data_IF_971462875301
#
_entry.id   IF_971462875301
#
_cell.length_a   1.000
_cell.length_b   1.000
_cell.length_c   1.000
_cell.angle_alpha   90.00
_cell.angle_beta   90.00
_cell.angle_gamma   90.00
#
_symmetry.space_group_name_H-M   'P 1'
#
loop_
_entity.id
_entity.type
_entity.pdbx_description
1 polymer ?
#
# COMPACT_ATOMS: atom_id res chain seq x y z
N UNK A 1 8.53 -2.88 -15.48
CA UNK A 1 8.15 -2.24 -14.24
C UNK A 1 6.19 -2.14 -14.37
N UNK A 2 5.87 -1.72 -13.49
CA UNK A 2 4.38 -1.75 -12.80
C UNK A 2 3.92 -0.62 -13.59
N UNK A 3 3.13 -0.14 -13.89
CA UNK A 3 2.10 1.04 -14.09
C UNK A 3 1.21 1.35 -13.44
N UNK A 4 1.18 2.89 -12.93
CA UNK A 4 0.12 3.19 -11.93
C UNK A 4 -0.90 3.44 -13.19
N UNK A 5 -2.25 2.86 -11.73
CA UNK A 5 -3.15 3.21 -12.02
C UNK A 5 -4.03 4.05 -12.31
N UNK A 6 -4.07 4.63 -13.54
CA UNK A 6 -4.51 5.80 -13.19
C UNK A 6 -5.84 6.60 -12.30
N UNK A 7 -7.02 6.19 -12.38
CA UNK A 7 -7.83 5.78 -11.64
C UNK A 7 -7.28 5.95 -10.02
N UNK A 8 -6.57 5.19 -9.71
CA UNK A 8 -5.94 5.24 -8.07
C UNK A 8 -5.31 6.40 -8.05
N UNK A 9 -5.01 7.35 -9.03
CA UNK A 9 -4.09 8.64 -9.04
C UNK A 9 -5.03 9.69 -9.61
N UNK A 10 -6.03 9.63 -9.96
CA UNK A 10 -7.70 10.29 -10.25
C UNK A 10 -8.05 10.27 -8.19
N UNK A 11 -8.68 9.13 -7.72
CA UNK A 11 -8.53 9.49 -6.67
C UNK A 11 -7.65 9.93 -5.54
N UNK A 12 -6.70 9.84 -5.10
CA UNK A 12 -5.73 10.24 -4.67
C UNK A 12 -5.58 11.67 -4.59
N UNK A 13 -5.69 11.99 -6.11
CA UNK A 13 -5.75 13.64 -5.93
C UNK A 13 -6.88 13.88 -5.23
N UNK A 14 -8.18 13.73 -5.45
CA UNK A 14 -9.10 14.20 -4.84
C UNK A 14 -8.91 14.25 -3.25
N UNK A 15 -8.39 13.77 -2.57
CA UNK A 15 -7.60 14.08 -0.89
C UNK A 15 -6.79 14.94 -1.03
N UNK A 16 -5.98 15.95 -2.04
CA UNK A 16 -5.12 16.59 -2.05
C UNK A 16 -3.49 15.33 -2.26
N UNK A 17 -3.82 14.20 -2.56
CA UNK A 17 -2.48 13.27 -2.50
C UNK A 17 -2.07 13.58 -4.14
N UNK A 18 -1.02 13.95 -4.75
CA UNK A 18 -0.59 13.21 -5.98
C UNK A 18 0.61 12.49 -6.29
N UNK A 19 -0.26 11.57 -6.77
CA UNK A 19 1.25 10.15 -6.71
C UNK A 19 1.40 10.00 -8.17
N UNK A 20 1.58 11.09 -9.33
CA UNK A 20 1.26 10.73 -10.71
C UNK A 20 2.62 10.72 -11.23
N UNK A 21 3.72 11.01 -10.17
CA UNK A 21 5.10 11.22 -10.47
C UNK A 21 5.58 9.63 -10.10
N UNK A 22 5.09 8.99 -8.75
CA UNK A 22 5.56 7.42 -8.35
C UNK A 22 6.17 6.59 -9.51
N UNK A 23 7.25 6.36 -9.07
CA UNK A 23 7.92 5.29 -9.43
C UNK A 23 7.37 3.47 -8.81
N UNK A 24 7.06 2.25 -9.43
CA UNK A 24 6.97 1.26 -8.87
C UNK A 24 8.22 0.81 -8.63
N UNK A 25 8.41 0.57 -7.56
CA UNK A 25 10.02 0.30 -7.12
C UNK A 25 9.69 -1.17 -6.33
N UNK A 26 10.72 -2.27 -7.26
CA UNK A 26 10.65 -3.70 -6.71
C UNK A 26 10.87 -3.79 -5.26
N UNK A 27 10.13 -4.96 -4.53
CA UNK A 27 10.56 -5.17 -3.44
C UNK A 27 11.94 -5.85 -3.03
N UNK A 28 12.58 -6.78 -3.39
CA UNK A 28 13.43 -7.31 -4.08
C UNK A 28 15.16 -6.64 -4.37
N UNK A 29 14.97 -5.21 -5.10
CA UNK A 29 15.51 -4.39 -4.93
C UNK A 29 15.72 -3.58 -4.22
N UNK A 30 14.74 -3.06 -3.26
CA UNK A 30 14.89 -2.91 -1.52
C UNK A 30 15.60 -3.63 -0.66
N UNK A 31 15.11 -4.77 -0.65
CA UNK A 31 15.94 -6.32 -0.03
C UNK A 31 17.46 -5.73 -0.44
N UNK A 32 18.12 -6.02 -1.54
CA UNK A 32 19.27 -5.92 -1.90
C UNK A 32 20.22 -4.53 -1.50
N UNK A 33 19.51 -4.07 -1.20
CA UNK A 33 20.30 -2.59 -1.02
C UNK A 33 20.72 -2.90 0.64
N UNK A 34 20.01 -3.62 1.48
CA UNK A 34 20.61 -4.13 2.80
C UNK A 34 20.25 -2.73 4.03
N UNK A 35 18.70 -2.23 3.29
CA UNK A 35 18.00 -1.44 3.97
C UNK A 35 17.38 -1.84 5.29
N UNK A 36 17.27 -1.12 6.69
CA UNK A 36 16.67 -2.04 7.71
C UNK A 36 15.36 -1.06 7.80
N UNK A 37 14.47 -1.92 7.95
CA UNK A 37 13.08 -1.36 8.51
C UNK A 37 12.44 -1.62 9.35
N UNK A 38 11.99 -0.53 10.75
CA UNK A 38 11.33 -1.04 11.86
C UNK A 38 9.77 -1.72 11.71
N UNK A 39 9.25 -1.11 10.49
CA UNK A 39 8.41 -1.71 10.28
C UNK A 39 7.89 -1.78 8.68
N UNK A 40 7.47 -3.61 8.36
CA UNK A 40 7.23 -3.90 7.18
C UNK A 40 5.53 -4.62 6.94
N UNK A 41 4.89 -3.37 6.06
CA UNK A 41 3.40 -3.96 6.42
C UNK A 41 3.26 -4.41 4.83
N UNK A 42 2.40 -5.66 4.90
CA UNK A 42 2.29 -6.12 3.96
C UNK A 42 0.43 -5.66 3.60
N UNK A 43 0.10 -5.21 1.84
CA UNK A 43 -0.95 -5.07 1.15
C UNK A 43 -2.20 -6.37 0.84
N UNK A 44 -1.28 -6.94 0.03
CA UNK A 44 -1.71 -7.89 -0.57
C UNK A 44 -2.69 -8.77 -0.15
N UNK A 45 -3.29 -10.07 -0.60
CA UNK A 45 -3.68 -11.16 -0.70
C UNK A 45 -2.73 -11.69 1.08
N UNK A 46 -3.37 -12.81 1.95
CA UNK A 46 -1.96 -13.42 2.56
C UNK A 46 -1.52 -14.37 1.89
N UNK A 47 -1.55 -14.97 0.48
CA UNK A 47 -1.58 -15.85 -0.18
C UNK A 47 0.33 -15.16 -0.94
N UNK A 48 -0.03 -13.95 -1.51
CA UNK A 48 1.04 -12.90 -1.82
C UNK A 48 1.89 -12.74 -1.18
N UNK A 49 1.31 -12.24 0.73
CA UNK A 49 2.40 -12.19 1.51
C UNK A 49 3.41 -13.23 1.80
N UNK A 50 2.86 -14.43 1.41
CA UNK A 50 4.27 -15.75 1.76
C UNK A 50 5.79 -15.39 1.08
N UNK A 51 5.12 -14.42 -0.21
CA UNK A 51 6.16 -14.15 -1.74
C UNK A 51 6.85 -13.24 -1.07
N UNK A 52 6.60 -12.42 -0.31
CA UNK A 52 7.50 -11.24 0.25
C UNK A 52 9.28 -11.84 0.78
N UNK A 53 10.43 -11.34 0.60
CA UNK A 53 11.74 -11.33 1.16
C UNK A 53 11.32 -10.91 2.80
N UNK A 54 11.95 -11.76 3.39
CA UNK A 54 12.33 -11.56 4.88
C UNK A 54 13.24 -10.30 4.96
N UNK A 55 13.02 -9.20 5.68
CA UNK A 55 13.61 -8.09 5.51
C UNK A 55 14.80 -8.36 6.69
N UNK A 56 16.01 -7.91 6.63
CA UNK A 56 16.93 -8.23 7.64
C UNK A 56 16.59 -7.53 9.08
N UNK A 57 17.26 -7.99 10.27
CA UNK A 57 16.56 -6.78 11.72
C UNK A 57 15.44 -7.34 12.16
N UNK A 58 15.45 -6.95 13.24
CA UNK A 58 14.06 -7.01 14.21
C UNK A 58 13.21 -5.71 13.11
N UNK A 59 12.50 -6.75 12.49
CA UNK A 59 11.42 -6.10 11.68
C UNK A 59 10.04 -6.51 12.38
N UNK A 60 9.35 -5.89 12.37
CA UNK A 60 7.75 -6.12 12.95
C UNK A 60 7.26 -6.07 11.32
N UNK A 61 6.42 -7.40 10.84
CA UNK A 61 5.53 -7.33 10.07
C UNK A 61 3.88 -7.51 10.38
N UNK A 62 3.59 -6.48 9.97
CA UNK A 62 2.22 -6.14 9.88
C UNK A 62 1.45 -6.78 8.35
N UNK A 63 0.07 -6.95 9.02
CA UNK A 63 -0.65 -7.22 7.49
C UNK A 63 -1.96 -6.98 7.37
N UNK A 64 -2.08 -5.92 6.06
CA UNK A 64 -3.62 -5.05 6.26
C UNK A 64 -4.26 -5.92 4.74
N UNK A 65 -5.08 -6.14 4.64
CA UNK A 65 -6.06 -7.16 3.16
C UNK A 65 -6.29 -5.97 2.47
N UNK A 66 -6.31 -6.07 1.40
CA UNK A 66 -7.20 -4.84 0.69
C UNK A 66 -7.10 -5.21 -0.43
N UNK A 67 -8.36 -4.83 -0.95
CA UNK A 67 -8.85 -5.54 -2.58
C UNK A 67 -8.11 -4.34 -3.36
N UNK A 68 -7.38 -4.98 -4.81
CA UNK A 68 -6.91 -4.71 -5.33
C UNK A 68 -7.39 -3.69 -6.31
N UNK A 69 -7.33 -2.61 -6.48
CA UNK A 69 -7.95 -1.77 -7.70
C UNK A 69 -7.54 -2.36 -8.95
N UNK A 70 -6.91 -3.13 -9.51
CA UNK A 70 -6.50 -3.94 -10.81
C UNK A 70 -7.55 -4.98 -11.00
N UNK A 71 -8.45 -5.79 -10.17
CA UNK A 71 -9.60 -6.81 -9.90
C UNK A 71 -10.88 -6.04 -9.94
N UNK A 72 -10.78 -4.49 -10.04
CA UNK A 72 -11.88 -4.02 -9.78
C UNK A 72 -12.98 -3.77 -11.69
N UNK A 73 -13.71 -4.51 -11.78
CA UNK A 73 -14.58 -4.28 -13.09
C UNK A 73 -15.87 -3.34 -13.10
N UNK A 74 -16.18 -3.04 -14.21
CA UNK A 74 -17.46 -2.14 -14.15
C UNK A 74 -16.93 -0.75 -15.00
N UNK A 75 -17.27 0.38 -14.94
CA UNK A 75 -17.64 1.74 -15.58
C UNK A 75 -15.97 2.18 -14.76
N UNK A 76 -16.02 3.38 -15.34
CA UNK A 76 -14.66 4.01 -14.42
C UNK A 76 -15.08 4.73 -13.03
N UNK A 77 -16.62 5.31 -13.72
CA UNK A 77 -17.40 5.81 -12.21
C UNK A 77 -17.02 4.59 -11.12
N UNK A 78 -17.75 3.47 -11.70
CA UNK A 78 -18.11 2.27 -10.54
C UNK A 78 -16.68 1.76 -9.84
N UNK A 79 -15.27 1.59 -10.74
CA UNK A 79 -14.34 1.27 -10.34
C UNK A 79 -13.86 2.16 -9.50
N UNK A 80 -14.22 4.12 -9.49
CA UNK A 80 -13.58 5.10 -9.08
C UNK A 80 -13.78 4.89 -7.63
N UNK A 81 -15.42 4.90 -7.63
CA UNK A 81 -16.19 4.63 -6.29
C UNK A 81 -15.87 3.51 -5.39
N UNK A 82 -15.51 2.31 -5.87
CA UNK A 82 -14.77 1.20 -5.34
C UNK A 82 -13.34 1.46 -4.51
N UNK A 83 -12.27 2.13 -5.63
CA UNK A 83 -11.02 2.63 -5.30
C UNK A 83 -11.16 3.54 -4.15
N UNK A 84 -12.19 4.73 -4.18
CA UNK A 84 -12.16 5.73 -2.81
C UNK A 84 -12.39 4.37 -1.39
N UNK A 85 -13.45 3.63 -1.86
CA UNK A 85 -13.59 2.63 -0.50
C UNK A 85 -12.44 2.51 0.38
N UNK A 86 -11.46 1.58 -0.72
CA UNK A 86 -9.74 1.14 -0.74
C UNK A 86 -9.24 2.21 -0.35
N UNK A 87 -8.91 3.46 -0.40
CA UNK A 87 -8.33 4.02 -0.62
C UNK A 87 -8.96 4.85 1.47
N UNK A 88 -9.72 4.84 1.75
CA UNK A 88 -10.49 5.08 3.09
C UNK A 88 -9.87 4.44 4.02
N UNK A 89 -10.09 3.22 3.63
CA UNK A 89 -9.62 2.18 4.61
C UNK A 89 -8.30 2.35 4.94
N UNK A 90 -7.37 2.38 3.99
CA UNK A 90 -5.93 2.43 4.14
C UNK A 90 -5.76 3.79 4.97
N UNK A 91 -6.31 4.82 4.51
CA UNK A 91 -6.40 5.82 5.42
C UNK A 91 -6.50 5.90 6.81
N UNK A 92 -7.77 4.88 7.10
CA UNK A 92 -7.82 4.57 8.79
C UNK A 92 -7.06 4.14 9.56
N UNK A 93 -6.33 2.82 8.43
CA UNK A 93 -5.32 1.92 8.86
C UNK A 93 -4.35 3.01 9.59
N UNK A 94 -3.31 3.45 8.29
CA UNK A 94 -2.05 4.42 8.67
C UNK A 94 -2.80 5.45 9.37
N UNK A 95 -3.81 6.19 9.91
CA UNK A 95 -3.98 6.87 11.08
C UNK A 95 -3.50 6.19 12.66
N UNK A 96 -4.01 5.05 12.52
CA UNK A 96 -4.02 4.13 13.61
C UNK A 96 -3.10 3.68 13.97
N UNK A 97 -2.28 3.36 13.38
CA UNK A 97 -0.57 2.73 13.20
C UNK A 97 0.36 3.85 13.61
N UNK A 98 -0.22 5.04 12.97
CA UNK A 98 0.61 5.89 13.58
C UNK A 98 0.40 6.51 14.65
N UNK A 99 -0.84 6.63 15.26
CA UNK A 99 -1.38 6.64 16.74
C UNK A 99 -0.34 5.63 17.43
N UNK A 100 -0.67 4.82 17.46
CA UNK A 100 -0.30 3.89 18.43
C UNK A 100 1.31 3.52 18.30
N UNK A 101 1.78 4.06 16.91
CA UNK A 101 3.26 3.89 17.21
C UNK A 101 3.62 5.70 18.05
N UNK A 102 2.56 6.30 17.96
CA UNK A 102 3.65 7.73 18.84
C UNK A 102 2.89 7.21 20.54
N UNK A 103 2.02 6.45 20.71
CA UNK A 103 1.85 5.76 22.19
C UNK A 103 2.99 5.10 22.41
N UNK A 104 4.20 4.60 21.96
CA UNK A 104 4.98 3.29 22.32
C UNK A 104 6.56 4.04 22.73
N UNK A 105 6.32 5.16 22.06
CA UNK A 105 7.91 6.52 22.27
C UNK A 105 7.87 7.17 23.44
#
# INVERSE_FOLDING_TARGET
KGKLNPLVVEALKEIGIDISNNETKSVFKLFKQGRIYHYVITVCDAASAEHCPLFPGMTKRLHWSFEDPASFTGTDEEKLAKIRVVRDSIKIEVNGFVKNIDLLT
#
